data_IF_674248712236
#
_entry.id   IF_674248712236
#
_cell.length_a   1.000
_cell.length_b   1.000
_cell.length_c   1.000
_cell.angle_alpha   90.00
_cell.angle_beta   90.00
_cell.angle_gamma   90.00
#
_symmetry.space_group_name_H-M   'P 1'
#
loop_
_entity.id
_entity.type
_entity.pdbx_description
1 polymer ?
#
# COMPACT_ATOMS: atom_id res chain seq x y z
N UNK A 1 2.38 -0.96 31.44
CA UNK A 1 2.98 -1.42 30.27
C UNK A 1 1.24 -1.27 29.65
N UNK A 2 0.25 -0.20 29.65
CA UNK A 2 -0.89 -0.43 28.97
C UNK A 2 -1.12 -0.71 27.56
N UNK A 3 -0.99 -2.19 27.86
CA UNK A 3 -1.50 -3.27 26.26
C UNK A 3 -2.22 -2.45 25.35
N UNK A 4 -1.83 -1.35 24.13
CA UNK A 4 -2.30 -0.86 23.24
C UNK A 4 -2.76 -2.19 22.43
N UNK A 5 -4.75 -2.23 22.37
CA UNK A 5 -5.59 -2.72 22.17
C UNK A 5 -5.06 -3.23 20.72
N UNK A 6 -4.45 -4.13 20.20
CA UNK A 6 -4.62 -4.72 19.05
C UNK A 6 -5.45 -5.12 18.88
N UNK A 7 -6.43 -4.62 17.73
CA UNK A 7 -7.80 -5.13 17.00
C UNK A 7 -7.08 -6.34 16.17
N UNK A 8 -6.94 -7.83 17.05
CA UNK A 8 -6.22 -8.85 16.77
C UNK A 8 -6.84 -9.38 15.18
N UNK A 9 -8.36 -9.28 14.97
CA UNK A 9 -8.89 -9.10 13.77
C UNK A 9 -8.32 -8.57 12.45
N UNK A 10 -7.93 -7.54 12.36
CA UNK A 10 -7.06 -6.89 11.32
C UNK A 10 -5.95 -7.44 10.78
N UNK A 11 -5.26 -8.06 12.21
CA UNK A 11 -4.18 -8.86 10.98
C UNK A 11 -4.23 -10.03 10.40
N UNK A 12 -5.38 -10.55 10.99
CA UNK A 12 -6.03 -11.52 10.72
C UNK A 12 -6.52 -10.89 8.87
N UNK A 13 -7.45 -9.84 8.79
CA UNK A 13 -7.78 -9.56 7.51
C UNK A 13 -6.69 -9.20 6.24
N UNK A 14 -5.95 -8.77 7.23
CA UNK A 14 -4.46 -8.11 6.46
C UNK A 14 -3.87 -9.69 5.76
N UNK A 15 -3.66 -10.68 6.44
CA UNK A 15 -3.18 -12.29 6.01
C UNK A 15 -3.98 -12.61 4.76
N UNK A 16 -5.57 -12.33 5.16
CA UNK A 16 -6.38 -12.76 3.98
C UNK A 16 -6.46 -11.69 2.64
N UNK A 17 -5.85 -10.58 2.98
CA UNK A 17 -5.65 -9.69 1.53
C UNK A 17 -4.42 -9.84 1.03
N UNK A 18 -3.12 -10.54 1.46
CA UNK A 18 -2.06 -10.91 1.11
C UNK A 18 -2.45 -12.25 0.20
N UNK A 19 -3.28 -13.03 1.02
CA UNK A 19 -3.17 -14.54 0.43
C UNK A 19 -4.55 -14.44 -1.22
N UNK A 20 -5.21 -13.01 -1.54
CA UNK A 20 -5.71 -13.09 -2.26
C UNK A 20 -5.09 -12.54 -3.16
N UNK A 21 -4.19 -11.43 -3.08
CA UNK A 21 -3.27 -11.12 -3.73
C UNK A 21 -2.33 -12.00 -4.26
N UNK A 22 -1.92 -12.85 -3.59
CA UNK A 22 -0.86 -14.24 -4.31
C UNK A 22 -1.69 -14.82 -5.36
N UNK A 23 -3.20 -15.70 -4.86
CA UNK A 23 -3.60 -16.07 -5.76
C UNK A 23 -3.71 -15.29 -6.88
N UNK A 24 -4.48 -14.17 -7.02
CA UNK A 24 -4.35 -13.63 -7.82
C UNK A 24 -3.36 -13.80 -8.82
N UNK A 25 -1.96 -13.42 -8.96
CA UNK A 25 -0.71 -13.26 -9.41
C UNK A 25 -0.15 -15.09 -9.94
N UNK A 26 -0.97 -15.65 -8.98
CA UNK A 26 -0.71 -17.19 -9.46
C UNK A 26 -1.68 -17.78 -10.81
N UNK A 27 -2.69 -17.47 -10.76
CA UNK A 27 -3.75 -17.12 -11.37
C UNK A 27 -3.85 -16.68 -12.67
N UNK A 28 -3.22 -15.38 -12.82
CA UNK A 28 -2.70 -14.70 -13.89
C UNK A 28 -1.65 -15.35 -14.58
N UNK A 29 -0.60 -15.59 -13.60
CA UNK A 29 0.55 -16.14 -14.51
C UNK A 29 0.68 -17.60 -15.17
N UNK A 30 -0.36 -18.10 -14.58
CA UNK A 30 -0.65 -19.33 -15.00
C UNK A 30 -1.04 -19.50 -16.70
N UNK A 31 -1.70 -18.04 -17.49
CA UNK A 31 -2.01 -17.75 -18.54
C UNK A 31 -3.63 -18.33 -18.37
N UNK A 32 -4.20 -19.59 -17.84
CA UNK A 32 -4.90 -20.28 -18.15
C UNK A 32 -6.59 -18.95 -18.08
N UNK A 33 -7.26 -20.07 -18.85
CA UNK A 33 -8.92 -19.30 -18.89
C UNK A 33 -9.06 -20.04 -17.33
N UNK A 34 -10.36 -19.05 -16.67
CA UNK A 34 -11.02 -19.41 -15.80
C UNK A 34 -11.82 -20.96 -15.96
N UNK A 35 -11.55 -21.87 -15.38
CA UNK A 35 -12.33 -23.17 -15.25
C UNK A 35 -13.03 -23.64 -13.98
N UNK A 36 -13.24 -22.73 -13.25
CA UNK A 36 -14.25 -22.63 -12.46
C UNK A 36 -14.51 -21.37 -11.56
N UNK A 37 -16.07 -21.69 -10.39
CA UNK A 37 -15.88 -20.47 -10.13
C UNK A 37 -15.33 -19.87 -9.25
N UNK A 38 -14.63 -20.67 -8.53
CA UNK A 38 -13.13 -20.45 -7.72
C UNK A 38 -12.09 -19.37 -8.64
N UNK A 39 -11.35 -20.07 -9.84
CA UNK A 39 -10.82 -19.18 -10.73
C UNK A 39 -11.21 -17.81 -10.86
N UNK A 40 -12.95 -17.66 -10.99
CA UNK A 40 -12.96 -16.42 -11.31
C UNK A 40 -13.02 -15.32 -9.91
N UNK A 41 -13.00 -15.73 -9.10
CA UNK A 41 -13.23 -15.15 -7.66
C UNK A 41 -11.75 -14.49 -7.87
N UNK A 42 -10.73 -15.53 -7.82
CA UNK A 42 -9.38 -15.85 -7.80
C UNK A 42 -8.62 -14.40 -8.67
N UNK A 43 -9.50 -14.23 -9.68
CA UNK A 43 -8.60 -13.51 -10.74
C UNK A 43 -9.16 -12.40 -10.77
N UNK A 44 -9.94 -11.70 -9.40
CA UNK A 44 -10.22 -10.49 -8.87
C UNK A 44 -9.26 -10.26 -7.72
N UNK A 45 -8.35 -11.35 -7.06
CA UNK A 45 -7.76 -11.20 -5.84
C UNK A 45 -6.80 -10.29 -5.74
N UNK A 46 -6.86 -9.34 -7.04
CA UNK A 46 -6.47 -7.90 -6.90
C UNK A 46 -6.84 -7.19 -5.73
N UNK A 47 -7.98 -6.79 -6.01
CA UNK A 47 -9.01 -6.41 -4.81
C UNK A 47 -8.87 -6.04 -3.57
N UNK A 48 -7.34 -7.37 -2.97
CA UNK A 48 -6.85 -7.53 -1.24
C UNK A 48 -6.01 -6.08 -1.45
N UNK A 49 -5.34 -5.54 -2.26
CA UNK A 49 -4.77 -4.32 -2.23
C UNK A 49 -5.48 -3.34 -1.92
N UNK A 50 -6.80 -3.05 -2.66
CA UNK A 50 -7.81 -1.89 -1.96
C UNK A 50 -8.42 -2.68 -0.52
N UNK A 51 -8.19 -3.34 -0.08
CA UNK A 51 -8.70 -4.36 1.33
C UNK A 51 -7.78 -3.56 2.25
N UNK A 52 -6.24 -3.58 1.52
CA UNK A 52 -5.15 -3.22 2.76
C UNK A 52 -5.01 -1.79 2.65
N UNK A 53 -5.40 -0.87 1.23
CA UNK A 53 -5.81 0.79 2.07
C UNK A 53 -6.73 0.83 2.82
N UNK A 54 -7.76 0.37 2.65
CA UNK A 54 -8.35 0.45 4.14
C UNK A 54 -8.13 0.56 5.07
N UNK A 55 -7.69 -0.76 5.54
CA UNK A 55 -6.94 -1.22 6.37
C UNK A 55 -5.74 -0.44 7.36
N UNK A 56 -5.20 0.09 6.48
CA UNK A 56 -4.38 0.80 6.84
C UNK A 56 -4.74 2.37 7.00
N UNK A 57 -6.04 2.96 6.57
CA UNK A 57 -6.64 3.92 7.12
C UNK A 57 -6.77 3.87 8.24
N UNK A 58 -7.77 2.79 8.48
CA UNK A 58 -8.54 2.20 10.03
C UNK A 58 -7.65 2.37 11.21
N UNK A 59 -5.90 1.38 10.80
CA UNK A 59 -5.89 1.29 11.60
C UNK A 59 -4.73 2.69 11.74
N UNK A 60 -4.56 4.01 11.32
CA UNK A 60 -4.22 5.16 11.52
C UNK A 60 -5.05 5.86 12.18
N UNK A 61 -6.03 6.07 11.95
CA UNK A 61 -7.64 6.74 12.21
C UNK A 61 -7.99 6.35 13.34
N UNK A 62 -8.31 4.64 13.89
CA UNK A 62 -9.43 4.17 15.16
C UNK A 62 -8.34 4.71 16.34
N UNK A 63 -6.95 4.12 16.59
CA UNK A 63 -6.55 4.64 17.63
C UNK A 63 -6.01 5.82 18.24
N UNK A 64 -5.51 7.07 16.86
CA UNK A 64 -5.41 8.11 16.77
C UNK A 64 -6.95 9.10 17.77
N UNK A 65 -8.29 8.76 16.79
CA UNK A 65 -9.22 9.42 17.24
C UNK A 65 -9.91 8.77 18.57
N UNK A 66 -9.64 7.68 19.27
CA UNK A 66 -10.08 7.36 20.49
C UNK A 66 -9.18 8.31 21.51
N UNK A 67 -7.93 8.07 20.99
CA UNK A 67 -7.07 9.06 21.96
C UNK A 67 -7.10 10.76 22.39
N UNK A 68 -7.64 11.16 20.82
CA UNK A 68 -8.54 12.54 20.93
C UNK A 68 -9.13 12.63 21.80
N UNK A 69 -10.41 12.01 21.44
CA UNK A 69 -11.64 11.68 22.30
C UNK A 69 -11.16 11.59 23.64
N UNK A 70 -10.10 10.70 24.14
CA UNK A 70 -10.57 10.34 25.61
C UNK A 70 -9.11 11.17 26.56
N UNK A 71 -8.15 11.88 25.59
CA UNK A 71 -6.80 12.15 26.70
C UNK A 71 -6.91 13.90 26.40
N UNK A 72 -7.67 14.42 25.46
CA UNK A 72 -8.11 15.94 25.24
C UNK A 72 -6.87 16.28 24.69
N UNK A 73 -5.90 15.39 23.76
CA UNK A 73 -4.81 15.83 23.19
C UNK A 73 -5.02 16.89 22.26
N UNK A 74 -4.51 18.09 22.53
CA UNK A 74 -4.53 19.11 21.87
C UNK A 74 -4.01 18.90 20.45
N UNK A 75 -3.11 18.30 20.17
CA UNK A 75 -1.93 18.08 18.69
C UNK A 75 -1.39 16.73 18.37
N UNK A 76 -1.60 16.36 17.47
CA UNK A 76 -1.44 15.33 17.06
C UNK A 76 -0.02 15.50 16.42
N UNK A 77 1.10 14.54 17.72
CA UNK A 77 2.60 14.58 17.47
C UNK A 77 3.04 13.92 15.83
N UNK A 78 3.01 15.20 14.41
CA UNK A 78 3.42 14.45 12.97
C UNK A 78 4.73 13.97 13.59
N UNK A 79 5.68 14.18 13.94
CA UNK A 79 7.04 13.93 14.06
C UNK A 79 7.20 12.55 14.18
N UNK A 80 6.30 12.31 15.74
CA UNK A 80 6.66 11.22 15.93
C UNK A 80 5.76 9.76 15.26
N UNK A 81 5.00 10.31 14.71
CA UNK A 81 4.34 9.79 14.01
C UNK A 81 5.02 9.27 12.83
N UNK A 82 5.40 10.15 12.06
CA UNK A 82 6.16 9.81 10.66
C UNK A 82 7.54 9.08 10.79
N UNK A 83 8.19 9.45 12.02
CA UNK A 83 9.43 8.50 12.69
C UNK A 83 8.77 6.61 12.79
N UNK A 84 7.99 6.43 13.65
CA UNK A 84 7.45 5.54 13.65
C UNK A 84 7.17 4.68 11.94
N UNK A 85 6.73 5.45 11.19
CA UNK A 85 5.88 4.73 9.86
C UNK A 85 7.60 4.61 8.88
N UNK A 86 8.57 5.50 9.31
CA UNK A 86 9.33 5.32 8.08
C UNK A 86 10.52 3.86 8.81
N UNK A 87 10.55 3.71 10.18
CA UNK A 87 11.12 2.64 11.01
C UNK A 87 10.25 1.33 10.43
N UNK A 88 8.94 1.62 10.26
CA UNK A 88 7.93 0.40 9.56
C UNK A 88 8.21 0.54 8.45
N UNK A 89 8.45 0.93 7.36
CA UNK A 89 8.75 0.67 5.94
C UNK A 89 9.52 0.27 5.23
N UNK A 90 10.35 1.69 5.63
CA UNK A 90 11.95 1.69 5.35
C UNK A 90 12.66 0.49 5.53
N UNK A 91 12.89 -0.02 6.70
CA UNK A 91 13.90 -1.09 6.61
C UNK A 91 13.34 -2.82 5.98
N UNK A 92 12.34 -3.15 6.32
CA UNK A 92 11.83 -4.51 5.63
C UNK A 92 11.44 -4.14 3.82
N UNK A 93 11.31 -3.08 3.59
CA UNK A 93 11.18 -2.40 2.29
C UNK A 93 12.78 -2.99 1.44
N UNK A 94 13.81 -2.36 1.86
CA UNK A 94 15.17 -2.02 1.58
C UNK A 94 15.52 -3.77 1.75
N UNK A 95 15.12 -4.30 2.81
CA UNK A 95 16.06 -5.78 2.77
C UNK A 95 15.12 -6.90 2.03
N UNK A 96 13.51 -6.29 1.89
CA UNK A 96 12.94 -7.35 0.22
C UNK A 96 13.82 -7.06 -0.77
N UNK A 97 13.82 -5.19 -1.19
CA UNK A 97 14.69 -5.22 -2.31
C UNK A 97 15.82 -5.31 -2.28
N UNK A 98 16.89 -5.63 -1.54
CA UNK A 98 18.28 -6.26 -1.36
C UNK A 98 18.39 -7.94 -1.88
N UNK A 99 17.52 -8.36 -1.00
CA UNK A 99 17.22 -10.14 -1.48
C UNK A 99 16.87 -10.14 -2.69
N UNK A 100 15.81 -9.26 -3.51
CA UNK A 100 16.00 -9.49 -4.98
C UNK A 100 16.43 -9.34 -6.01
N UNK A 101 17.60 -8.51 -5.48
CA UNK A 101 17.88 -7.97 -6.61
C UNK A 101 19.48 -8.62 -6.07
N UNK A 102 19.71 -9.45 -5.44
CA UNK A 102 20.89 -10.70 -4.99
C UNK A 102 20.32 -12.03 -5.22
N UNK A 103 19.20 -11.71 -5.92
CA UNK A 103 18.91 -13.07 -6.19
C UNK A 103 18.77 -13.07 -7.55
N UNK A 104 18.07 -11.71 -8.19
CA UNK A 104 18.47 -11.84 -9.83
C UNK A 104 19.82 -11.51 -10.20
N UNK A 105 20.46 -11.01 -9.92
CA UNK A 105 22.17 -10.79 -9.51
C UNK A 105 22.31 -12.83 -9.65
N UNK A 106 22.37 -13.65 -8.41
CA UNK A 106 22.52 -14.85 -8.72
C UNK A 106 22.50 -15.66 -9.47
N UNK A 107 20.86 -15.16 -9.88
CA UNK A 107 20.46 -16.29 -11.55
C UNK A 107 21.22 -16.31 -12.67
N UNK A 108 21.52 -14.81 -12.63
CA UNK A 108 22.07 -14.62 -14.08
C UNK A 108 23.68 -14.88 -13.97
N UNK A 109 24.40 -14.64 -12.80
CA UNK A 109 25.71 -15.29 -12.82
C UNK A 109 25.87 -16.55 -13.08
N UNK A 110 24.79 -17.76 -12.51
CA UNK A 110 24.81 -18.61 -12.64
C UNK A 110 24.39 -19.38 -14.04
N UNK A 111 23.97 -18.54 -14.81
CA UNK A 111 23.64 -18.93 -16.32
C UNK A 111 22.67 -19.80 -16.65
N UNK A 112 21.31 -19.42 -15.65
CA UNK A 112 20.24 -19.74 -15.28
C UNK A 112 19.02 -18.94 -16.68
N UNK A 113 19.36 -17.80 -16.95
CA UNK A 113 18.65 -16.88 -18.11
C UNK A 113 18.29 -15.37 -16.88
N UNK A 114 17.68 -14.65 -17.77
CA UNK A 114 17.07 -13.83 -17.67
C UNK A 114 15.48 -14.25 -16.68
N UNK A 115 15.02 -14.49 -15.45
CA UNK A 115 13.74 -15.09 -14.92
C UNK A 115 12.88 -13.79 -15.89
N UNK A 116 11.55 -14.46 -16.47
CA UNK A 116 10.84 -13.49 -16.65
C UNK A 116 9.90 -12.15 -16.34
N UNK A 117 10.09 -12.74 -15.00
CA UNK A 117 9.70 -11.49 -13.66
C UNK A 117 10.92 -10.83 -13.22
N UNK A 118 12.28 -10.62 -14.02
CA UNK A 118 12.96 -9.40 -14.06
C UNK A 118 12.62 -8.88 -15.02
N UNK A 119 12.62 -7.44 -14.43
CA UNK A 119 12.54 -6.49 -15.60
C UNK A 119 13.83 -6.36 -16.68
N UNK A 120 13.21 -5.80 -18.20
CA UNK A 120 14.16 -6.03 -18.63
C UNK A 120 14.98 -4.95 -19.27
N UNK A 121 14.91 -3.82 -19.11
CA UNK A 121 15.59 -2.38 -18.40
C UNK A 121 15.11 -2.16 -17.05
N UNK A 122 16.59 -1.87 -16.69
CA UNK A 122 16.69 -1.15 -15.14
C UNK A 122 17.86 -0.48 -14.72
N UNK A 123 17.58 1.13 -14.99
CA UNK A 123 18.45 2.31 -14.61
C UNK A 123 18.60 2.67 -13.39
N UNK A 124 19.95 2.79 -12.97
CA UNK A 124 20.15 3.76 -11.87
C UNK A 124 19.35 4.43 -11.63
N UNK A 125 18.77 5.30 -12.20
CA UNK A 125 16.75 6.05 -12.20
C UNK A 125 16.01 5.20 -11.39
N UNK A 126 15.86 4.31 -12.25
CA UNK A 126 15.07 3.32 -11.59
C UNK A 126 14.78 3.12 -10.22
N UNK A 127 16.29 2.51 -10.08
CA UNK A 127 16.56 2.55 -8.57
C UNK A 127 16.38 3.17 -7.40
N UNK A 128 17.11 4.64 -7.89
CA UNK A 128 17.17 5.59 -7.08
C UNK A 128 15.54 6.00 -6.70
N UNK A 129 14.63 6.26 -7.52
CA UNK A 129 13.39 6.30 -7.69
C UNK A 129 12.72 5.51 -6.66
N UNK A 130 13.08 3.86 -6.81
CA UNK A 130 12.04 3.40 -5.61
C UNK A 130 12.87 3.46 -4.73
N UNK A 131 14.17 3.14 -4.32
CA UNK A 131 14.99 3.20 -3.10
C UNK A 131 14.50 4.28 -2.01
N UNK A 132 13.76 5.77 -2.69
CA UNK A 132 13.42 6.67 -1.81
C UNK A 132 11.95 7.28 -2.57
N UNK A 133 11.08 5.73 -2.77
CA UNK A 133 9.89 5.95 -2.84
C UNK A 133 9.43 7.43 -3.57
N UNK A 134 9.79 7.36 -4.81
CA UNK A 134 9.81 9.02 -5.84
C UNK A 134 8.37 9.00 -6.56
N UNK A 135 8.53 7.83 -6.99
CA UNK A 135 7.83 7.58 -8.71
C UNK A 135 7.17 6.39 -8.24
N UNK A 136 5.72 6.38 -9.00
CA UNK A 136 4.70 5.17 -8.90
C UNK A 136 4.82 4.25 -10.76
N UNK A 137 5.44 5.36 -11.33
CA UNK A 137 5.82 4.82 -13.17
C UNK A 137 7.53 4.91 -13.34
N UNK A 138 7.88 4.23 -12.28
CA UNK A 138 8.93 3.71 -12.39
C UNK A 138 9.37 2.17 -12.81
N UNK A 139 10.01 1.54 -14.11
CA UNK A 139 10.19 -0.04 -13.87
C UNK A 139 10.62 -0.44 -12.74
N UNK A 140 10.14 -1.18 -12.13
CA UNK A 140 10.09 -1.72 -10.89
C UNK A 140 11.03 -3.18 -10.38
N UNK A 141 12.02 -3.34 -9.82
CA UNK A 141 12.42 -4.51 -9.74
C UNK A 141 11.39 -5.48 -9.32
N UNK A 142 10.26 -5.45 -8.39
CA UNK A 142 9.13 -6.38 -8.40
C UNK A 142 8.28 -5.76 -8.63
N UNK A 143 7.15 -6.05 -9.65
CA UNK A 143 6.15 -5.36 -10.22
C UNK A 143 4.80 -4.91 -8.85
N UNK A 144 5.08 -6.06 -7.65
CA UNK A 144 4.07 -5.61 -6.78
C UNK A 144 4.63 -4.44 -5.35
N UNK A 145 5.49 -3.74 -5.96
CA UNK A 145 6.44 -2.78 -5.29
C UNK A 145 5.61 -1.46 -5.56
N UNK A 146 4.42 -0.83 -6.34
CA UNK A 146 4.11 0.28 -6.75
C UNK A 146 3.37 0.29 -5.76
N UNK A 147 2.63 -0.39 -5.01
CA UNK A 147 1.62 -0.08 -3.70
C UNK A 147 2.43 0.35 -2.48
N UNK A 148 3.46 0.61 -2.46
CA UNK A 148 4.35 1.18 -1.40
C UNK A 148 4.56 2.30 -1.39
N UNK A 149 5.66 3.09 -2.33
CA UNK A 149 5.21 4.57 -2.66
C UNK A 149 4.30 5.29 -2.18
N UNK A 150 2.82 4.78 -2.86
CA UNK A 150 1.45 5.38 -2.70
C UNK A 150 1.32 4.88 -1.24
N UNK A 151 1.39 4.13 -0.35
CA UNK A 151 0.89 3.63 1.37
C UNK A 151 2.14 4.99 1.73
N UNK A 152 3.40 5.01 1.70
CA UNK A 152 4.25 5.93 1.76
C UNK A 152 3.86 7.33 1.53
N UNK A 153 3.37 7.96 0.59
CA UNK A 153 3.14 9.11 0.69
C UNK A 153 1.65 9.41 1.30
N UNK A 154 1.05 8.37 1.52
CA UNK A 154 -0.29 8.76 2.09
C UNK A 154 -0.12 8.70 4.18
N UNK A 155 1.23 8.04 4.66
CA UNK A 155 1.23 8.32 5.68
C UNK A 155 1.40 10.08 5.85
N UNK A 156 1.80 10.62 5.02
CA UNK A 156 2.03 12.66 5.21
C UNK A 156 0.72 12.83 4.47
N UNK A 157 0.04 12.22 3.56
CA UNK A 157 -1.62 12.89 3.67
C UNK A 157 -2.74 12.80 4.88
N UNK A 158 -2.13 11.55 5.77
CA UNK A 158 -3.24 11.17 6.76
C UNK A 158 -3.53 12.12 7.82
N UNK A 159 -2.52 12.80 8.44
CA UNK A 159 -2.53 14.10 9.52
C UNK A 159 -3.36 15.10 8.83
N UNK A 160 -3.05 14.68 7.82
CA UNK A 160 -4.37 16.43 7.00
C UNK A 160 -5.89 16.06 6.90
N UNK A 161 -5.99 14.63 5.67
CA UNK A 161 -7.28 14.61 6.15
C UNK A 161 -8.12 13.77 7.52
N UNK A 162 -7.14 13.26 8.46
CA UNK A 162 -7.61 13.19 10.28
C UNK A 162 -7.60 14.49 10.47
N UNK A 163 -7.22 15.55 10.36
CA UNK A 163 -7.49 16.93 10.98
C UNK A 163 -8.70 17.49 10.12
N UNK A 164 -9.14 17.43 8.56
CA UNK A 164 -10.42 17.78 8.02
C UNK A 164 -11.18 16.88 8.68
N UNK A 165 -11.30 15.69 8.63
CA UNK A 165 -12.70 14.76 9.17
C UNK A 165 -12.87 15.62 10.90
N UNK A 166 -12.14 15.81 11.19
CA UNK A 166 -12.13 16.38 13.16
C UNK A 166 -12.75 17.60 13.24
N UNK A 167 -12.65 18.35 11.94
CA UNK A 167 -13.15 19.78 12.28
C UNK A 167 -14.31 19.78 11.08
N UNK A 168 -14.34 19.32 9.58
CA UNK A 168 -15.57 19.16 9.13
C UNK A 168 -15.51 17.83 8.13
N UNK A 169 -16.55 17.35 9.04
CA UNK A 169 -16.57 15.73 7.97
C UNK A 169 -17.37 15.91 6.44
N UNK A 170 -18.18 17.25 6.20
CA UNK A 170 -18.84 17.34 4.78
C UNK A 170 -17.30 17.65 4.19
N UNK A 171 -16.21 18.28 4.49
CA UNK A 171 -15.35 18.94 3.35
C UNK A 171 -14.50 17.35 3.72
N UNK A 172 -14.38 16.28 4.38
CA UNK A 172 -13.97 14.94 4.11
C UNK A 172 -14.94 14.36 2.95
N UNK A 173 -16.04 14.29 3.36
CA UNK A 173 -16.97 13.98 2.20
C UNK A 173 -16.61 14.67 0.79
N UNK A 174 -16.41 15.75 1.17
CA UNK A 174 -16.20 16.40 -0.35
C UNK A 174 -15.12 15.88 -1.29
N UNK A 175 -13.96 15.92 -0.32
CA UNK A 175 -12.75 15.41 -0.80
C UNK A 175 -12.70 13.89 -1.16
N UNK A 176 -13.31 12.54 -0.26
CA UNK A 176 -13.57 11.86 -0.88
C UNK A 176 -14.34 11.75 -2.43
N UNK A 177 -15.25 12.23 -2.53
CA UNK A 177 -16.62 12.48 -3.38
C UNK A 177 -15.23 12.73 -4.77
N UNK A 178 -14.44 14.25 -4.18
CA UNK A 178 -13.84 14.47 -5.61
C UNK A 178 -12.71 13.18 -6.10
N UNK A 179 -12.16 12.49 -4.68
CA UNK A 179 -11.15 11.68 -5.22
C UNK A 179 -11.84 10.37 -6.10
N UNK A 180 -12.92 9.92 -5.51
CA UNK A 180 -13.84 9.30 -6.59
C UNK A 180 -14.05 9.18 -7.50
N UNK A 181 -14.42 10.54 -7.91
CA UNK A 181 -14.78 11.13 -9.01
C UNK A 181 -13.35 11.31 -10.18
N UNK A 182 -12.08 11.59 -9.59
CA UNK A 182 -10.86 11.48 -10.17
C UNK A 182 -10.60 10.44 -10.48
N UNK A 183 -10.88 9.24 -9.65
CA UNK A 183 -10.45 8.48 -9.95
C UNK A 183 -10.71 7.62 -11.15
N UNK A 184 -11.55 7.90 -11.69
CA UNK A 184 -12.38 7.29 -13.29
C UNK A 184 -12.00 7.93 -14.24
N UNK A 185 -11.08 9.37 -13.88
CA UNK A 185 -11.03 10.34 -14.60
C UNK A 185 -9.27 9.39 -15.90
N UNK A 186 -9.61 9.81 -16.77
CA UNK A 186 -8.34 9.54 -17.75
C UNK A 186 -7.06 9.05 -17.72
N UNK A 187 -6.76 10.52 -17.08
CA UNK A 187 -5.69 10.69 -16.39
C UNK A 187 -5.21 10.23 -14.71
N UNK A 188 -6.01 9.82 -14.27
CA UNK A 188 -5.86 9.23 -12.97
C UNK A 188 -4.48 8.60 -12.53
N UNK A 189 -4.05 9.20 -11.63
CA UNK A 189 -2.79 8.36 -11.19
C UNK A 189 -2.91 7.71 -10.16
N UNK A 190 -2.07 6.60 -9.82
CA UNK A 190 -2.53 5.53 -8.73
C UNK A 190 -2.81 5.88 -7.59
N UNK A 191 -1.88 6.88 -7.01
CA UNK A 191 -1.96 7.33 -5.69
C UNK A 191 -3.65 7.92 -5.71
N UNK A 192 -4.30 8.53 -6.87
CA UNK A 192 -5.96 8.99 -6.88
C UNK A 192 -6.70 7.82 -6.81
N UNK A 193 -6.47 7.06 -7.56
CA UNK A 193 -7.09 5.94 -7.54
C UNK A 193 -7.54 5.13 -5.88
N UNK A 194 -5.88 5.34 -5.51
CA UNK A 194 -6.25 4.52 -4.20
C UNK A 194 -7.19 5.05 -3.32
N UNK A 195 -6.91 6.48 -3.04
CA UNK A 195 -7.38 7.22 -2.05
C UNK A 195 -8.51 7.59 -1.48
N UNK A 196 -9.79 7.21 -2.73
CA UNK A 196 -10.91 6.86 -1.52
C UNK A 196 -11.30 5.07 -0.89
N UNK A 197 -10.37 4.20 -1.32
CA UNK A 197 -10.23 3.33 -0.32
C UNK A 197 -9.48 3.17 0.82
N UNK A 198 -8.45 4.03 1.10
CA UNK A 198 -7.73 4.81 2.30
C UNK A 198 -8.43 5.75 2.91
N UNK A 199 -8.98 6.56 2.55
CA UNK A 199 -9.81 7.42 3.23
C UNK A 199 -11.35 6.93 3.92
N UNK A 200 -11.92 5.90 3.00
CA UNK A 200 -12.68 4.82 3.91
C UNK A 200 -12.57 3.90 5.25
N UNK A 201 -10.97 4.17 5.29
CA UNK A 201 -10.74 3.87 6.79
C UNK A 201 -11.11 5.00 7.64
N UNK A 202 -10.70 5.88 7.34
CA UNK A 202 -10.81 7.08 8.26
C UNK A 202 -12.14 7.53 9.08
#
# INVERSE_FOLDING_TARGET
MTSKRRVAYIDGLRAIAVLLVVAHHAVVASAAAPRSLLDNVLKHGNHGVDLFFVLSGFCLSYPTIAALRHEGATLFDTARYAAHRIVRIVPPYWIAYAVILAFFVTILKLGFGRPDAMPYYYSTSDFLKQLFFIDVHTQFLNGSFWTLPIEFRWYFVFPVLLYVWTRSPVWFLVIAAAALGLSYAPASIADVQALPAFMLGI
#
